data_IF_244165598751
#
_entry.id   IF_244165598751
#
_cell.length_a   1.000
_cell.length_b   1.000
_cell.length_c   1.000
_cell.angle_alpha   90.00
_cell.angle_beta   90.00
_cell.angle_gamma   90.00
#
_symmetry.space_group_name_H-M   'P 1'
#
loop_
_entity.id
_entity.type
_entity.pdbx_description
1 polymer ?
#
# COMPACT_ATOMS: atom_id res chain seq x y z
N UNK A 1 12.00 -8.83 27.41
CA UNK A 1 12.26 -8.23 26.46
C UNK A 1 11.13 -9.60 25.31
N UNK A 2 9.97 -10.04 26.08
CA UNK A 2 9.16 -10.73 25.48
C UNK A 2 8.13 -9.83 25.01
N UNK A 3 7.60 -9.02 26.42
CA UNK A 3 6.98 -7.58 26.25
C UNK A 3 6.70 -6.24 25.56
N UNK A 4 8.26 -6.06 25.17
CA UNK A 4 8.57 -5.39 24.99
C UNK A 4 8.15 -5.58 22.92
N UNK A 5 8.71 -6.73 22.63
CA UNK A 5 8.37 -6.83 20.86
C UNK A 5 6.81 -7.08 20.85
N UNK A 6 6.32 -7.52 21.96
CA UNK A 6 4.69 -8.08 21.81
C UNK A 6 4.37 -6.22 21.54
N UNK A 7 4.99 -5.26 22.75
CA UNK A 7 4.29 -3.43 22.40
C UNK A 7 4.70 -3.38 21.11
N UNK A 8 5.80 -3.92 19.94
CA UNK A 8 6.54 -2.91 19.19
C UNK A 8 5.62 -3.73 18.03
N UNK A 9 5.20 -4.82 18.31
CA UNK A 9 4.25 -5.31 16.91
C UNK A 9 3.02 -5.25 16.85
N UNK A 10 2.44 -4.50 18.14
CA UNK A 10 1.02 -4.23 18.48
C UNK A 10 1.38 -2.95 17.97
N UNK A 11 1.58 -1.95 18.49
CA UNK A 11 1.78 -0.55 18.14
C UNK A 11 2.30 -0.60 16.09
N UNK A 12 2.72 -1.20 16.04
CA UNK A 12 3.12 -1.63 14.57
C UNK A 12 2.16 -1.92 13.92
N UNK A 13 1.03 -2.83 13.95
CA UNK A 13 0.07 -3.50 13.62
C UNK A 13 -1.32 -2.12 13.72
N UNK A 14 -1.39 -1.22 14.57
CA UNK A 14 -1.79 -0.37 14.88
C UNK A 14 -1.44 0.84 13.70
N UNK A 15 -0.75 1.00 13.58
CA UNK A 15 -0.25 2.07 13.05
C UNK A 15 -0.59 1.72 10.97
N UNK A 16 -0.04 0.04 10.93
CA UNK A 16 -0.35 0.05 9.82
C UNK A 16 -1.85 -0.25 9.61
N UNK A 17 -2.79 -0.68 10.34
CA UNK A 17 -4.11 -0.51 10.04
C UNK A 17 -4.67 1.24 9.72
N UNK A 18 -4.18 1.98 10.77
CA UNK A 18 -3.89 3.33 10.59
C UNK A 18 -3.98 3.92 9.09
N UNK A 19 -2.93 3.68 8.46
CA UNK A 19 -2.10 3.66 7.35
C UNK A 19 -3.64 3.73 6.49
N UNK A 20 -3.33 2.13 6.25
CA UNK A 20 -4.60 1.48 5.36
C UNK A 20 -6.08 1.88 5.37
N UNK A 21 -6.53 2.46 6.32
CA UNK A 21 -7.83 3.22 6.50
C UNK A 21 -7.11 4.98 5.87
N UNK A 22 -6.15 5.63 6.14
CA UNK A 22 -6.39 6.85 5.30
C UNK A 22 -5.85 6.69 4.23
N UNK A 23 -5.10 5.45 3.81
CA UNK A 23 -4.89 5.42 2.35
C UNK A 23 -6.47 5.01 1.19
N UNK A 24 -7.54 4.36 2.00
CA UNK A 24 -8.44 4.12 1.60
C UNK A 24 -9.62 5.08 1.90
N UNK A 25 -9.47 6.54 2.44
CA UNK A 25 -10.56 7.21 2.83
C UNK A 25 -9.67 8.74 1.43
N UNK A 26 -8.64 8.67 1.40
CA UNK A 26 -8.34 8.88 0.68
C UNK A 26 -8.61 8.94 -1.10
N UNK A 27 -8.16 7.62 -1.43
CA UNK A 27 -8.86 7.02 -2.41
C UNK A 27 -10.40 7.00 -2.54
N UNK A 28 -11.34 7.05 -1.72
CA UNK A 28 -12.87 7.59 -1.41
C UNK A 28 -12.94 8.85 -1.71
N UNK A 29 -11.94 10.05 -1.35
CA UNK A 29 -12.08 11.23 -1.71
C UNK A 29 -12.16 11.77 -3.49
N UNK A 30 -10.72 11.05 -3.85
CA UNK A 30 -9.94 10.69 -5.04
C UNK A 30 -11.10 9.97 -6.17
N UNK A 31 -12.31 9.43 -5.55
CA UNK A 31 -13.04 8.48 -6.37
C UNK A 31 -14.54 9.27 -5.98
N UNK A 32 -14.43 10.30 -5.84
CA UNK A 32 -15.83 11.01 -5.68
C UNK A 32 -16.80 11.14 -4.80
N UNK A 33 -16.16 10.42 -3.75
CA UNK A 33 -16.49 10.08 -2.30
C UNK A 33 -17.59 9.03 -2.30
N UNK A 34 -17.88 8.61 -3.44
CA UNK A 34 -18.83 7.24 -3.37
C UNK A 34 -18.31 6.10 -2.56
N UNK A 35 -18.78 4.75 -2.15
CA UNK A 35 -18.66 3.64 -1.47
C UNK A 35 -17.19 3.66 -0.29
N UNK A 36 -17.48 4.91 0.35
CA UNK A 36 -16.13 4.75 1.67
C UNK A 36 -15.71 3.77 1.95
N UNK A 37 -16.78 3.32 2.26
CA UNK A 37 -16.68 1.54 3.15
C UNK A 37 -16.10 0.75 2.38
N UNK A 38 -16.22 0.56 1.14
CA UNK A 38 -15.22 -0.63 0.31
C UNK A 38 -13.96 0.26 0.09
N UNK A 39 -13.55 1.06 0.20
CA UNK A 39 -12.50 1.65 0.23
C UNK A 39 -11.60 1.69 1.03
N UNK A 40 -12.05 2.01 2.60
CA UNK A 40 -11.20 2.10 3.79
C UNK A 40 -11.06 0.41 3.92
N UNK A 41 -12.29 -0.51 3.68
CA UNK A 41 -11.41 -1.81 3.54
C UNK A 41 -10.69 -1.94 2.56
N UNK A 42 -10.35 -1.65 1.31
CA UNK A 42 -9.84 -2.47 0.27
C UNK A 42 -8.31 -1.71 1.01
N UNK A 43 -8.16 -0.39 1.61
CA UNK A 43 -7.45 -0.22 1.52
C UNK A 43 -6.31 -0.76 3.24
N UNK A 44 -7.40 -0.89 4.41
CA UNK A 44 -6.64 -1.69 5.33
C UNK A 44 -5.91 -2.70 4.60
N UNK A 45 -7.21 -3.85 3.52
CA UNK A 45 -6.39 -5.43 2.95
C UNK A 45 -5.30 -5.02 2.63
N UNK A 46 -5.09 -4.08 1.62
CA UNK A 46 -4.20 -3.77 0.77
C UNK A 46 -2.75 -3.30 2.02
N UNK A 47 -3.02 -2.53 2.81
CA UNK A 47 -1.86 -2.25 4.27
C UNK A 47 -1.62 -3.45 4.65
N UNK A 48 -2.35 -4.40 4.61
CA UNK A 48 -1.88 -5.69 5.38
C UNK A 48 -1.31 -6.82 4.59
N UNK A 49 -1.36 -6.67 3.26
CA UNK A 49 -0.91 -7.41 2.24
C UNK A 49 0.52 -7.47 1.86
N UNK A 50 0.72 -5.70 1.69
CA UNK A 50 1.64 -5.22 1.35
C UNK A 50 3.19 -5.22 1.71
N UNK A 51 3.57 -5.84 2.97
CA UNK A 51 4.64 -6.31 3.55
C UNK A 51 4.89 -7.36 2.70
N UNK A 52 4.08 -8.49 2.61
CA UNK A 52 4.38 -9.44 2.04
C UNK A 52 4.32 -9.88 0.82
N UNK A 53 3.91 -8.59 0.06
CA UNK A 53 4.30 -8.46 -1.56
C UNK A 53 5.42 -7.83 -1.39
N UNK A 54 6.18 -6.62 -0.57
CA UNK A 54 7.47 -6.30 -0.51
C UNK A 54 8.18 -7.04 -0.38
N UNK A 55 8.12 -8.14 0.73
CA UNK A 55 9.08 -9.21 1.30
C UNK A 55 9.48 -10.21 0.21
N UNK A 56 8.54 -10.59 -0.62
CA UNK A 56 8.26 -11.62 -1.85
C UNK A 56 9.03 -10.87 -3.21
N UNK A 57 8.95 -9.63 -3.45
CA UNK A 57 9.18 -9.24 -4.29
C UNK A 57 10.83 -8.61 -3.90
N UNK A 58 11.10 -8.31 -2.87
CA UNK A 58 12.40 -7.97 -2.10
C UNK A 58 13.49 -9.59 -2.60
N UNK A 59 12.97 -10.23 -2.17
CA UNK A 59 13.50 -11.73 -2.43
C UNK A 59 13.66 -12.01 -3.97
N UNK A 60 12.66 -11.94 -4.61
CA UNK A 60 12.57 -11.78 -5.79
C UNK A 60 13.53 -10.78 -6.64
N UNK A 61 13.40 -10.03 -6.21
CA UNK A 61 14.47 -8.64 -6.60
C UNK A 61 15.80 -9.18 -6.60
N UNK A 62 16.43 -9.63 -5.58
CA UNK A 62 17.87 -10.12 -5.62
C UNK A 62 17.92 -11.09 -6.09
N UNK A 63 17.08 -12.10 -6.63
CA UNK A 63 17.25 -13.37 -7.06
C UNK A 63 17.67 -13.18 -8.52
N UNK A 64 16.71 -12.29 -9.19
CA UNK A 64 16.85 -11.73 -10.91
C UNK A 64 17.08 -10.74 -11.04
N UNK A 65 18.00 -10.25 -10.33
CA UNK A 65 19.32 -9.37 -10.88
C UNK A 65 18.69 -7.82 -10.81
N UNK A 66 17.98 -7.27 -10.47
CA UNK A 66 17.48 -6.05 -10.55
C UNK A 66 16.58 -5.86 -11.74
N UNK A 67 16.47 -6.52 -12.39
CA UNK A 67 15.14 -6.52 -13.48
C UNK A 67 13.23 -6.33 -13.13
N UNK A 68 13.29 -6.98 -11.86
CA UNK A 68 12.29 -7.07 -11.29
C UNK A 68 11.80 -5.77 -10.06
N UNK A 69 12.63 -5.04 -10.10
CA UNK A 69 12.75 -3.91 -9.08
C UNK A 69 12.55 -3.06 -10.68
N UNK A 70 13.12 -2.70 -11.57
CA UNK A 70 12.52 -1.62 -12.47
C UNK A 70 11.07 -1.93 -13.13
N UNK A 71 10.85 -3.45 -13.53
CA UNK A 71 9.17 -3.21 -13.63
C UNK A 71 8.49 -3.52 -12.35
N UNK A 72 8.85 -3.12 -11.47
CA UNK A 72 7.86 -2.86 -9.95
C UNK A 72 7.39 -1.57 -9.85
N UNK A 73 9.02 -0.57 -10.01
CA UNK A 73 8.85 0.45 -9.78
C UNK A 73 8.38 1.35 -10.84
N UNK A 74 8.31 1.17 -12.49
CA UNK A 74 7.58 1.29 -13.40
C UNK A 74 6.47 1.57 -13.43
N UNK A 75 5.41 -0.11 -12.58
CA UNK A 75 4.81 0.04 -12.45
C UNK A 75 3.32 0.82 -11.25
N UNK A 76 4.32 1.26 -10.46
CA UNK A 76 4.39 2.17 -9.35
C UNK A 76 4.09 3.42 -9.74
N UNK A 77 5.16 3.71 -10.34
CA UNK A 77 5.00 5.24 -11.28
C UNK A 77 4.08 4.90 -12.62
N UNK A 78 3.99 4.77 -12.70
CA UNK A 78 2.42 4.35 -13.86
C UNK A 78 1.08 4.87 -13.48
N UNK A 79 0.95 3.65 -12.04
CA UNK A 79 0.16 4.25 -11.09
C UNK A 79 -0.47 5.66 -10.93
N UNK A 80 0.99 5.88 -10.59
CA UNK A 80 0.59 7.37 -10.20
C UNK A 80 0.39 8.23 -10.98
N UNK A 81 1.21 8.11 -12.84
CA UNK A 81 0.71 8.99 -13.80
C UNK A 81 -0.45 8.84 -13.92
N UNK A 82 -1.20 7.81 -13.99
CA UNK A 82 -2.65 7.87 -14.01
C UNK A 82 -3.59 8.33 -13.27
N UNK A 83 -3.32 8.08 -11.67
CA UNK A 83 -3.80 9.09 -11.01
C UNK A 83 -3.74 10.37 -11.28
N UNK A 84 -2.68 10.84 -12.11
CA UNK A 84 -1.94 12.72 -11.83
C UNK A 84 -3.35 12.80 -13.42
N UNK A 85 -3.15 11.92 -14.02
CA UNK A 85 -3.91 11.93 -15.57
C UNK A 85 -5.37 11.97 -15.68
N UNK A 86 -6.00 11.02 -14.04
CA UNK A 86 -7.11 11.18 -14.27
C UNK A 86 -7.86 12.57 -13.31
N UNK A 87 -7.09 13.17 -12.62
CA UNK A 87 -7.32 14.33 -11.88
C UNK A 87 -7.35 15.68 -12.72
N UNK A 88 -6.33 15.90 -13.63
CA UNK A 88 -6.50 16.68 -14.43
C UNK A 88 -7.40 17.08 -15.61
N UNK A 89 -7.74 15.38 -15.93
CA UNK A 89 -8.50 15.25 -17.71
C UNK A 89 -9.50 15.06 -17.25
N UNK A 90 -9.96 14.05 -16.05
CA UNK A 90 -11.58 13.51 -15.37
C UNK A 90 -12.09 14.83 -14.37
#
# INVERSE_FOLDING_TARGET
MESVLQAIGTVGLIFLVLAGLLAGWIASVVSGGRHKAAYLAIGVVGALITPFIVALLGGAVLAAGGLLAIIAIALVGAVIVLVIGKMILD
#
